data_IF_100483428283
#
_entry.id   IF_100483428283
#
_cell.length_a   1.000
_cell.length_b   1.000
_cell.length_c   1.000
_cell.angle_alpha   90.00
_cell.angle_beta   90.00
_cell.angle_gamma   90.00
#
_symmetry.space_group_name_H-M   'P 1'
#
loop_
_entity.id
_entity.type
_entity.pdbx_description
1 polymer ?
#
# COMPACT_ATOMS: atom_id res chain seq x y z
N UNK A 1 21.83 -17.92 8.68
CA UNK A 1 20.98 -17.58 9.79
C UNK A 1 19.21 -18.99 9.58
N UNK A 2 19.51 -19.91 10.02
CA UNK A 2 18.95 -20.65 9.90
C UNK A 2 18.07 -21.35 11.26
N UNK A 3 18.96 -21.12 12.20
CA UNK A 3 18.13 -21.98 13.48
C UNK A 3 18.17 -20.85 14.83
N UNK A 4 18.80 -19.41 14.32
CA UNK A 4 18.67 -18.32 15.43
C UNK A 4 17.76 -16.78 14.40
N UNK A 5 17.02 -16.37 14.83
CA UNK A 5 16.25 -15.25 14.28
C UNK A 5 17.42 -13.95 15.12
N UNK A 6 17.04 -13.93 16.15
CA UNK A 6 18.11 -12.87 17.03
C UNK A 6 19.11 -14.08 17.84
N UNK A 7 20.17 -13.38 18.93
CA UNK A 7 20.46 -13.57 19.59
C UNK A 7 19.83 -14.54 20.94
N UNK A 8 19.41 -13.95 21.33
CA UNK A 8 17.76 -14.55 21.75
C UNK A 8 16.96 -15.27 21.41
N UNK A 9 16.44 -15.50 20.35
CA UNK A 9 15.24 -15.62 20.04
C UNK A 9 15.90 -17.14 18.35
N UNK A 10 15.70 -18.10 19.20
CA UNK A 10 16.37 -19.64 18.24
C UNK A 10 14.99 -19.73 17.24
N UNK A 11 15.20 -20.19 16.23
CA UNK A 11 14.27 -20.77 15.22
C UNK A 11 14.49 -22.29 14.97
N UNK A 12 13.59 -22.75 14.39
CA UNK A 12 13.53 -23.76 14.12
C UNK A 12 14.60 -23.97 13.29
N UNK A 13 15.07 -25.29 12.95
CA UNK A 13 16.10 -25.61 11.56
C UNK A 13 14.92 -26.32 10.39
N UNK A 14 14.66 -25.44 9.36
CA UNK A 14 13.72 -25.68 8.67
C UNK A 14 14.65 -26.25 7.10
N UNK A 15 15.75 -26.10 7.40
CA UNK A 15 16.77 -27.08 6.44
C UNK A 15 16.46 -28.44 6.25
N UNK A 16 16.03 -29.27 7.67
CA UNK A 16 16.03 -30.52 8.38
C UNK A 16 14.60 -30.79 7.39
N UNK A 17 14.03 -31.84 6.66
CA UNK A 17 12.70 -32.31 5.72
C UNK A 17 11.98 -32.66 6.82
N UNK A 18 12.17 -33.29 7.85
CA UNK A 18 11.27 -33.65 8.96
C UNK A 18 10.42 -32.36 9.93
N UNK A 19 11.37 -31.58 10.07
CA UNK A 19 10.52 -30.02 10.75
C UNK A 19 10.06 -29.31 9.21
N UNK A 20 10.18 -29.62 8.29
CA UNK A 20 9.82 -28.81 7.38
C UNK A 20 8.33 -29.36 7.02
N UNK A 21 8.02 -30.72 7.08
CA UNK A 21 6.81 -31.37 7.19
C UNK A 21 6.11 -31.13 8.42
N UNK A 22 6.31 -31.12 9.27
CA UNK A 22 5.80 -30.85 10.49
C UNK A 22 4.88 -29.65 10.48
N UNK A 23 5.88 -28.91 10.62
CA UNK A 23 5.70 -27.42 10.81
C UNK A 23 4.23 -26.94 9.30
N UNK A 24 5.44 -27.67 7.84
CA UNK A 24 3.83 -27.09 7.18
C UNK A 24 2.69 -27.89 7.25
N UNK A 25 2.36 -29.18 8.21
CA UNK A 25 0.98 -29.78 8.61
C UNK A 25 0.59 -29.27 9.70
N UNK A 26 1.17 -28.49 10.31
CA UNK A 26 0.43 -27.69 11.57
C UNK A 26 -0.03 -26.57 10.77
N UNK A 27 0.23 -25.89 10.14
CA UNK A 27 -0.18 -24.85 9.23
C UNK A 27 -1.60 -25.04 8.39
N UNK A 28 -1.19 -26.50 7.99
CA UNK A 28 -2.62 -26.99 7.08
C UNK A 28 -4.18 -27.32 8.06
N UNK A 29 -3.22 -27.73 9.11
CA UNK A 29 -4.24 -27.76 10.83
C UNK A 29 -5.27 -26.42 10.65
N UNK A 30 -4.85 -25.33 10.75
CA UNK A 30 -5.11 -23.76 11.06
C UNK A 30 -5.92 -23.68 9.83
N UNK A 31 -5.85 -24.01 8.49
CA UNK A 31 -5.99 -23.86 7.61
C UNK A 31 -7.82 -24.60 7.57
N UNK A 32 -7.58 -25.91 7.61
CA UNK A 32 -8.45 -26.97 7.31
C UNK A 32 -9.42 -26.76 8.76
N UNK A 33 -9.12 -26.52 9.80
CA UNK A 33 -9.87 -26.81 10.86
C UNK A 33 -10.81 -25.65 10.99
N UNK A 34 -10.24 -24.34 11.19
CA UNK A 34 -10.86 -23.09 11.38
C UNK A 34 -11.29 -22.29 9.90
N UNK A 35 -10.83 -23.10 8.72
CA UNK A 35 -11.47 -22.64 7.74
C UNK A 35 -10.84 -21.04 7.17
N UNK A 36 -9.40 -21.06 7.62
CA UNK A 36 -9.16 -19.76 7.25
C UNK A 36 -8.31 -19.65 5.45
N UNK A 37 -8.52 -18.00 5.22
CA UNK A 37 -8.66 -17.77 3.79
C UNK A 37 -7.49 -17.13 3.64
N UNK A 38 -6.22 -17.88 4.42
CA UNK A 38 -4.47 -17.65 3.83
C UNK A 38 -3.87 -17.41 5.42
N UNK A 39 -2.48 -16.86 4.89
CA UNK A 39 -1.69 -16.27 5.87
C UNK A 39 -1.09 -14.87 5.74
N UNK A 40 -0.52 -14.41 6.66
CA UNK A 40 0.57 -13.41 5.99
C UNK A 40 1.63 -13.95 7.22
N UNK A 41 2.82 -14.42 6.42
CA UNK A 41 3.59 -14.88 7.10
C UNK A 41 5.00 -13.88 7.53
N UNK A 42 5.36 -14.17 8.65
CA UNK A 42 6.19 -13.30 9.21
C UNK A 42 7.59 -13.41 8.83
N UNK A 43 8.80 -12.37 8.82
CA UNK A 43 9.69 -12.92 8.86
C UNK A 43 10.37 -13.74 7.42
N UNK A 44 10.24 -13.30 5.91
CA UNK A 44 9.91 -14.81 5.08
C UNK A 44 11.04 -14.87 4.74
N UNK A 45 12.13 -14.01 4.55
CA UNK A 45 13.14 -14.17 4.29
C UNK A 45 14.39 -15.02 5.57
N UNK A 46 14.02 -15.13 6.37
CA UNK A 46 14.37 -16.10 7.39
C UNK A 46 14.62 -17.50 7.11
N UNK A 47 13.21 -17.98 6.49
CA UNK A 47 12.45 -19.53 6.31
C UNK A 47 13.43 -20.02 4.93
N UNK A 48 13.71 -21.31 4.73
CA UNK A 48 14.06 -21.87 3.57
C UNK A 48 13.31 -21.70 2.35
N UNK A 49 13.71 -21.25 1.25
CA UNK A 49 12.04 -21.18 0.12
C UNK A 49 11.93 -22.68 0.09
N UNK A 50 12.08 -24.15 0.50
CA UNK A 50 12.32 -25.14 0.47
C UNK A 50 10.93 -25.75 1.31
N UNK A 51 10.53 -24.71 2.61
CA UNK A 51 9.54 -24.40 3.46
C UNK A 51 8.24 -23.99 2.59
N UNK A 52 8.59 -22.73 2.16
CA UNK A 52 7.67 -22.53 1.42
C UNK A 52 6.84 -23.46 0.18
N UNK A 53 7.62 -23.82 -0.80
CA UNK A 53 7.35 -24.71 -1.54
C UNK A 53 6.44 -25.98 -1.38
N UNK A 54 6.80 -26.25 0.22
CA UNK A 54 6.24 -27.30 0.38
C UNK A 54 4.90 -27.43 1.02
N UNK A 55 4.99 -25.98 1.84
CA UNK A 55 3.20 -25.77 2.38
C UNK A 55 2.71 -25.29 0.62
N UNK A 56 3.33 -24.75 -0.15
CA UNK A 56 1.78 -24.28 -1.15
C UNK A 56 1.80 -25.24 -1.46
N UNK A 57 2.35 -26.38 -1.72
CA UNK A 57 2.35 -27.31 -2.40
C UNK A 57 1.50 -28.16 -1.70
N UNK A 58 1.18 -28.54 -0.05
CA UNK A 58 0.49 -29.20 0.95
C UNK A 58 -0.78 -28.75 0.16
N UNK A 59 -1.16 -27.25 0.43
CA UNK A 59 -2.44 -25.92 0.47
C UNK A 59 -3.01 -26.23 -0.85
N UNK A 60 -2.08 -26.51 -1.91
CA UNK A 60 -2.71 -27.00 -3.69
C UNK A 60 -3.53 -28.13 -3.82
N UNK A 61 -3.26 -29.30 -2.73
CA UNK A 61 -3.35 -30.56 -3.10
C UNK A 61 -4.04 -31.14 -1.79
N UNK A 62 -4.35 -30.06 -0.27
CA UNK A 62 -5.31 -31.06 0.57
C UNK A 62 -6.38 -29.92 0.73
N UNK A 63 -6.30 -29.03 0.43
CA UNK A 63 -7.38 -27.85 0.66
C UNK A 63 -8.17 -27.50 -0.33
N UNK A 64 -9.33 -27.83 0.05
CA UNK A 64 -10.35 -27.69 -0.98
C UNK A 64 -10.28 -26.32 -1.75
N UNK A 65 -10.87 -25.77 -2.89
CA UNK A 65 -10.65 -24.20 -3.12
C UNK A 65 -9.56 -23.88 -2.24
N UNK A 66 -8.30 -24.19 -3.06
CA UNK A 66 -7.17 -23.88 -2.58
C UNK A 66 -6.54 -22.66 -3.35
N UNK A 67 -7.29 -22.29 -4.18
CA UNK A 67 -7.66 -20.95 -5.11
C UNK A 67 -7.60 -19.98 -4.39
N UNK A 68 -8.56 -20.35 -3.61
CA UNK A 68 -8.76 -18.80 -2.61
C UNK A 68 -7.76 -18.52 -1.52
N UNK A 69 -7.02 -19.55 -1.52
CA UNK A 69 -5.92 -19.02 0.04
C UNK A 69 -5.03 -17.73 -0.51
N UNK A 70 -4.77 -16.92 -0.02
CA UNK A 70 -3.92 -16.01 -0.32
C UNK A 70 -2.88 -16.40 0.81
N UNK A 71 -1.45 -16.42 0.15
CA UNK A 71 -0.51 -16.60 1.06
C UNK A 71 0.36 -15.18 0.92
N UNK A 72 0.75 -13.87 1.49
CA UNK A 72 1.47 -13.11 1.69
C UNK A 72 2.71 -12.79 2.95
N UNK A 73 3.72 -12.93 2.43
CA UNK A 73 5.19 -12.33 3.39
C UNK A 73 5.51 -11.44 3.52
N UNK A 74 6.14 -11.38 4.47
CA UNK A 74 7.01 -10.04 5.58
C UNK A 74 8.34 -10.08 4.56
N UNK A 75 9.27 -9.31 4.40
CA UNK A 75 10.67 -9.25 3.77
C UNK A 75 10.82 -7.82 3.68
N UNK A 76 11.79 -7.39 5.13
CA UNK A 76 12.50 -6.11 4.48
C UNK A 76 13.88 -6.46 3.80
N UNK A 77 13.92 -5.41 2.68
CA UNK A 77 15.21 -5.79 1.72
C UNK A 77 15.04 -5.03 0.08
N UNK A 78 15.84 -6.02 -0.74
CA UNK A 78 15.75 -5.23 -1.91
C UNK A 78 14.37 -5.79 -2.74
N UNK A 79 14.06 -5.41 -3.81
CA UNK A 79 13.18 -5.79 -4.68
C UNK A 79 13.45 -7.06 -4.97
N UNK A 80 14.38 -7.36 -5.52
CA UNK A 80 15.15 -8.93 -5.94
C UNK A 80 15.08 -9.83 -4.87
N UNK A 81 15.19 -9.46 -3.71
CA UNK A 81 15.47 -10.37 -2.45
C UNK A 81 13.53 -10.51 -2.33
N UNK A 82 12.84 -9.37 -2.07
CA UNK A 82 11.47 -9.59 -2.19
C UNK A 82 10.52 -10.49 -3.22
N UNK A 83 11.27 -10.69 -4.14
CA UNK A 83 10.54 -11.19 -5.83
C UNK A 83 10.81 -12.84 -5.56
N UNK A 84 12.21 -13.00 -5.02
CA UNK A 84 12.47 -14.35 -4.80
C UNK A 84 11.74 -15.33 -3.85
N UNK A 85 10.76 -14.70 -3.28
CA UNK A 85 9.90 -15.30 -2.68
C UNK A 85 8.43 -15.20 -3.31
N UNK A 86 7.99 -14.79 -4.15
CA UNK A 86 7.00 -14.57 -4.77
C UNK A 86 6.62 -15.62 -6.17
N UNK A 87 5.86 -15.55 -6.24
CA UNK A 87 5.71 -16.95 -7.66
C UNK A 87 5.11 -18.33 -7.70
N UNK A 88 5.00 -18.72 -8.77
CA UNK A 88 4.56 -20.39 -8.91
C UNK A 88 5.33 -21.60 -7.79
N UNK A 89 4.17 -22.33 -6.97
CA UNK A 89 4.66 -22.69 -5.76
C UNK A 89 5.68 -22.08 -4.98
N UNK A 90 5.94 -21.10 -4.79
CA UNK A 90 5.73 -19.59 -3.26
C UNK A 90 4.61 -19.33 -2.79
N UNK A 91 5.13 -17.93 -2.37
CA UNK A 91 4.15 -17.37 -1.80
C UNK A 91 3.49 -16.19 -3.35
N UNK A 92 2.11 -16.12 -2.74
CA UNK A 92 1.46 -15.15 -4.00
C UNK A 92 2.09 -13.29 -3.93
N UNK A 93 2.01 -13.38 -2.54
CA UNK A 93 2.76 -11.60 -2.61
C UNK A 93 3.24 -11.86 -1.63
N UNK A 94 3.97 -10.56 -1.24
CA UNK A 94 4.82 -9.74 -0.18
C UNK A 94 4.52 -8.81 0.04
N UNK A 95 4.71 -7.71 1.06
CA UNK A 95 4.63 -6.30 1.19
C UNK A 95 5.52 -5.85 0.54
N UNK A 96 5.08 -4.49 -0.19
CA UNK A 96 6.09 -3.89 -1.04
C UNK A 96 6.73 -2.86 -0.05
N UNK A 97 7.60 -2.72 0.87
CA UNK A 97 8.14 -1.96 1.57
C UNK A 97 9.09 -0.56 0.85
N UNK A 98 9.77 -1.19 0.10
CA UNK A 98 10.67 -0.25 -1.25
C UNK A 98 9.38 1.07 -1.77
N UNK A 99 8.76 0.86 -2.45
CA UNK A 99 7.53 1.20 -2.03
C UNK A 99 6.64 2.54 -1.10
N UNK A 100 6.51 1.49 -0.49
CA UNK A 100 5.42 2.32 1.05
C UNK A 100 6.95 3.03 1.38
N UNK A 101 7.93 2.92 1.78
CA UNK A 101 9.24 3.94 2.45
C UNK A 101 8.74 5.36 1.57
N UNK A 102 9.73 5.27 0.15
CA UNK A 102 9.45 6.10 -1.06
C UNK A 102 7.98 6.67 -0.87
N UNK A 103 6.88 6.11 -0.72
CA UNK A 103 5.47 6.76 -0.95
C UNK A 103 5.71 7.51 0.15
N UNK A 104 5.45 6.96 1.48
CA UNK A 104 5.65 7.55 2.66
C UNK A 104 6.76 8.63 2.55
N UNK A 105 7.67 8.96 2.69
CA UNK A 105 8.65 9.95 2.16
C UNK A 105 7.98 11.28 1.28
N UNK A 106 7.63 11.20 -0.34
CA UNK A 106 7.25 11.98 -0.80
C UNK A 106 5.42 12.06 -0.77
N UNK A 107 4.79 11.46 0.13
CA UNK A 107 3.69 11.84 0.13
C UNK A 107 3.78 13.13 1.99
N UNK A 108 4.22 12.53 2.68
CA UNK A 108 4.49 13.08 3.64
C UNK A 108 5.08 14.61 3.65
N UNK A 109 6.64 14.77 3.03
CA UNK A 109 7.29 15.23 3.41
C UNK A 109 7.00 16.56 2.01
N UNK A 110 7.31 17.70 2.09
CA UNK A 110 7.45 18.59 1.37
C UNK A 110 8.78 18.49 -0.12
N UNK A 111 10.23 17.55 0.45
CA UNK A 111 11.07 17.64 -0.20
C UNK A 111 10.79 16.39 -1.03
N UNK A 112 9.69 15.48 -0.83
CA UNK A 112 9.75 14.49 -1.43
C UNK A 112 9.80 14.74 -3.16
N UNK A 113 9.75 13.81 -4.31
CA UNK A 113 9.34 14.12 -5.47
C UNK A 113 8.00 13.13 -6.37
N UNK A 114 7.23 13.54 -6.70
CA UNK A 114 6.47 12.23 -7.34
C UNK A 114 7.55 11.73 -8.52
N UNK A 115 8.85 12.14 -9.09
CA UNK A 115 9.63 11.87 -9.74
C UNK A 115 10.25 10.52 -9.36
N UNK A 116 10.40 10.80 -7.85
CA UNK A 116 11.12 9.53 -7.36
C UNK A 116 10.32 8.40 -7.27
N UNK A 117 8.77 9.25 -6.70
CA UNK A 117 7.59 7.87 -6.36
C UNK A 117 7.40 7.05 -8.24
N UNK A 118 7.60 8.03 -9.08
CA UNK A 118 7.38 7.39 -10.43
C UNK A 118 8.30 6.22 -10.81
N UNK A 119 9.59 6.59 -10.65
CA UNK A 119 10.55 5.71 -10.58
C UNK A 119 10.95 4.58 -10.03
N UNK A 120 10.17 4.35 -8.42
CA UNK A 120 9.92 3.52 -7.63
C UNK A 120 9.03 2.63 -8.10
N UNK A 121 7.72 3.17 -8.05
CA UNK A 121 6.42 2.27 -9.23
C UNK A 121 7.29 1.39 -10.27
N UNK A 122 7.82 2.17 -11.32
CA UNK A 122 8.37 1.55 -12.37
C UNK A 122 9.26 0.13 -11.94
N UNK A 123 10.30 0.19 -11.23
CA UNK A 123 11.20 -0.53 -10.31
C UNK A 123 10.07 -1.77 -9.78
N UNK A 124 9.03 -1.53 -9.13
CA UNK A 124 8.19 -2.48 -8.54
C UNK A 124 7.24 -3.39 -9.57
N UNK A 125 7.17 -2.77 -10.48
CA UNK A 125 6.22 -3.26 -11.94
C UNK A 125 7.16 -4.19 -12.77
N UNK A 126 8.67 -3.67 -12.45
CA UNK A 126 9.83 -4.40 -13.65
C UNK A 126 10.15 -5.60 -12.73
N UNK A 127 10.15 -5.77 -11.16
CA UNK A 127 10.67 -7.01 -10.46
C UNK A 127 9.86 -7.50 -10.49
N UNK A 128 8.12 -7.08 -10.02
CA UNK A 128 6.94 -8.27 -9.50
C UNK A 128 5.91 -8.07 -10.42
N UNK A 129 6.14 -7.67 -11.88
CA UNK A 129 5.01 -7.91 -12.98
C UNK A 129 3.79 -6.27 -12.66
N UNK A 130 3.22 -6.12 -13.65
CA UNK A 130 2.22 -5.23 -13.17
C UNK A 130 0.82 -5.51 -12.72
N UNK A 131 0.44 -6.95 -12.57
CA UNK A 131 -0.41 -7.16 -12.43
C UNK A 131 -0.15 -8.42 -10.85
N UNK A 132 0.62 -8.17 -10.47
CA UNK A 132 1.55 -8.34 -8.88
C UNK A 132 0.49 -8.64 -7.70
N UNK A 133 0.33 -9.47 -7.09
CA UNK A 133 -0.59 -9.51 -5.63
C UNK A 133 0.19 -8.73 -4.57
N UNK A 134 1.02 -8.02 -4.73
CA UNK A 134 1.96 -7.15 -3.65
C UNK A 134 0.91 -6.30 -2.86
N UNK A 135 1.50 -6.76 -1.79
CA UNK A 135 0.76 -5.69 -0.50
C UNK A 135 1.08 -4.25 -0.53
N UNK A 136 -0.02 -3.61 -0.86
CA UNK A 136 0.69 -2.01 -0.28
C UNK A 136 0.06 -1.45 0.80
N UNK A 137 0.54 -1.22 1.72
CA UNK A 137 0.11 -0.65 3.22
C UNK A 137 0.36 0.72 3.17
N UNK A 138 -0.03 0.97 4.38
CA UNK A 138 -0.35 2.43 4.94
C UNK A 138 0.35 2.62 5.85
N UNK A 139 0.97 1.61 6.76
CA UNK A 139 1.69 1.23 7.79
C UNK A 139 1.48 -0.49 8.41
N UNK A 140 2.31 -0.58 9.27
CA UNK A 140 2.39 -1.41 10.51
C UNK A 140 2.44 -1.69 11.74
N UNK A 141 2.54 -2.35 12.56
CA UNK A 141 2.76 -3.08 13.44
C UNK A 141 4.71 -2.53 14.28
N UNK A 142 5.27 -2.31 12.94
CA UNK A 142 6.98 -2.36 12.95
C UNK A 142 6.89 -1.29 12.90
N UNK A 143 6.61 -0.15 11.89
CA UNK A 143 6.83 0.87 11.74
C UNK A 143 6.08 2.29 12.07
N UNK A 144 6.65 3.21 12.77
CA UNK A 144 5.82 4.74 13.13
C UNK A 144 4.59 5.52 11.96
N UNK A 145 3.68 5.11 12.48
CA UNK A 145 2.78 5.70 11.92
C UNK A 145 3.10 7.31 11.17
N UNK A 146 2.65 6.63 9.41
CA UNK A 146 2.48 7.78 8.24
C UNK A 146 1.86 9.31 8.96
N UNK A 147 0.98 9.71 9.78
CA UNK A 147 0.24 10.91 9.98
C UNK A 147 1.35 11.62 11.26
N UNK A 148 2.07 10.92 11.95
CA UNK A 148 2.89 11.34 12.79
C UNK A 148 4.30 12.17 11.81
N UNK A 149 4.51 11.82 10.56
CA UNK A 149 5.34 12.24 9.80
C UNK A 149 4.86 13.47 9.10
N UNK A 150 3.82 12.97 8.51
CA UNK A 150 2.51 14.49 7.62
C UNK A 150 2.22 14.97 8.82
N UNK A 151 2.02 15.19 9.47
CA UNK A 151 1.44 15.67 10.88
C UNK A 151 2.56 16.95 11.50
N UNK A 152 3.65 16.43 11.02
CA UNK A 152 5.24 16.63 11.91
C UNK A 152 5.42 16.65 13.25
N UNK A 153 4.62 15.73 14.11
CA UNK A 153 4.99 15.23 15.28
C UNK A 153 6.54 14.25 15.05
N UNK A 154 6.87 13.43 14.07
CA UNK A 154 8.30 12.87 13.92
C UNK A 154 8.93 13.53 12.56
N UNK A 155 10.27 13.56 13.02
CA UNK A 155 10.69 13.94 11.63
C UNK A 155 11.74 12.99 11.08
N UNK A 156 12.19 12.73 10.11
CA UNK A 156 12.60 11.33 8.96
C UNK A 156 13.95 10.69 9.80
N UNK A 157 14.75 11.88 10.28
CA UNK A 157 16.10 12.05 10.85
C UNK A 157 16.22 12.15 12.46
N UNK A 158 14.58 11.42 12.81
CA UNK A 158 15.27 11.15 14.47
C UNK A 158 15.03 9.67 14.68
N UNK A 159 15.19 9.36 15.83
CA UNK A 159 15.09 7.89 16.57
C UNK A 159 13.55 7.70 17.11
N UNK A 160 12.57 7.53 16.35
CA UNK A 160 11.11 7.51 16.41
C UNK A 160 10.45 6.53 17.56
N UNK A 161 11.22 5.62 17.90
CA UNK A 161 11.25 4.79 19.19
C UNK A 161 11.26 5.56 19.94
N UNK A 162 13.32 6.30 20.21
CA UNK A 162 13.06 6.98 21.72
C UNK A 162 11.99 8.00 21.58
N UNK A 163 11.48 9.26 20.52
CA UNK A 163 10.84 10.40 20.50
C UNK A 163 9.77 9.37 20.90
N UNK A 164 8.94 8.42 20.94
CA UNK A 164 7.70 7.56 21.51
C UNK A 164 8.00 7.86 22.96
N UNK A 165 8.79 7.43 23.67
CA UNK A 165 9.21 7.60 25.20
C UNK A 165 9.13 8.71 26.07
N UNK A 166 9.92 9.88 25.23
CA UNK A 166 10.14 10.82 25.50
C UNK A 166 8.72 12.26 25.20
N UNK A 167 8.15 11.94 24.50
CA UNK A 167 6.95 12.36 24.16
C UNK A 167 5.46 12.15 23.89
N UNK A 168 4.56 12.86 24.15
CA UNK A 168 3.44 12.74 23.60
C UNK A 168 3.28 12.84 21.69
N UNK A 169 2.86 11.88 21.13
CA UNK A 169 2.93 11.97 19.33
C UNK A 169 1.58 12.12 19.07
N UNK A 170 1.54 13.32 18.91
CA UNK A 170 0.05 13.42 18.31
C UNK A 170 0.27 14.33 16.74
N UNK A 171 -1.06 14.63 16.11
CA UNK A 171 -1.15 15.39 15.26
C UNK A 171 -0.95 16.85 15.30
N UNK A 172 0.63 17.08 14.87
CA UNK A 172 0.54 18.65 15.49
C UNK A 172 0.11 19.92 13.68
N UNK A 173 0.00 19.35 13.19
CA UNK A 173 -0.23 20.01 11.67
C UNK A 173 -1.52 19.31 10.82
N UNK A 174 -2.49 20.20 10.84
CA UNK A 174 -3.85 19.63 10.63
C UNK A 174 -3.75 18.56 8.92
N UNK A 175 -2.89 19.14 7.93
CA UNK A 175 -2.28 19.31 6.57
C UNK A 175 -2.25 17.90 6.49
N UNK A 176 -1.51 16.93 8.01
CA UNK A 176 -1.36 15.59 7.82
C UNK A 176 -2.61 14.73 7.71
N UNK A 177 -3.71 15.29 7.75
CA UNK A 177 -5.44 14.27 7.17
C UNK A 177 -5.34 14.05 5.62
N UNK A 178 -4.63 15.36 5.26
CA UNK A 178 -5.03 15.80 3.50
C UNK A 178 -4.00 14.61 3.28
N UNK A 179 -2.41 14.86 3.33
CA UNK A 179 -1.55 13.74 2.76
C UNK A 179 -2.01 12.60 3.34
N UNK A 180 -2.05 12.06 4.54
CA UNK A 180 -2.79 10.63 4.45
C UNK A 180 -3.27 10.43 3.72
N UNK A 181 -4.76 10.98 3.59
CA UNK A 181 -5.88 10.88 2.54
C UNK A 181 -5.24 10.62 0.85
N UNK A 182 -4.37 11.39 0.72
CA UNK A 182 -3.75 11.26 -0.41
C UNK A 182 -2.95 9.97 -0.99
N UNK A 183 -1.99 9.67 0.83
CA UNK A 183 -1.18 8.18 0.67
C UNK A 183 -2.65 6.87 0.22
N UNK A 184 -3.88 7.20 1.35
CA UNK A 184 -4.49 5.90 1.15
C UNK A 184 -4.94 6.11 -0.33
N UNK A 185 -5.23 7.22 -1.08
CA UNK A 185 -5.63 7.22 -2.35
C UNK A 185 -4.77 6.42 -3.40
N UNK A 186 -3.60 6.90 -3.17
CA UNK A 186 -2.43 6.55 -4.29
C UNK A 186 -2.55 4.49 -4.06
N UNK A 187 -2.29 4.14 -2.99
CA UNK A 187 -2.70 2.74 -2.56
C UNK A 187 -3.60 2.19 -2.67
N UNK A 188 -5.01 2.91 -2.85
CA UNK A 188 -6.23 2.60 -3.29
C UNK A 188 -6.45 2.10 -4.85
N UNK A 189 -5.46 2.86 -5.58
CA UNK A 189 -5.75 3.38 -7.17
C UNK A 189 -4.26 2.80 -7.76
N UNK A 190 -3.61 1.89 -7.16
CA UNK A 190 -2.42 1.55 -7.53
C UNK A 190 -2.62 0.01 -7.81
N UNK A 191 -1.89 -0.87 -8.41
CA UNK A 191 -1.75 -2.29 -9.16
C UNK A 191 -1.62 -2.92 -7.68
N UNK A 192 -1.55 -4.22 -7.03
CA UNK A 192 -1.67 -5.09 -5.87
C UNK A 192 -2.67 -4.89 -4.64
N UNK A 193 -2.44 -5.27 -3.35
CA UNK A 193 -3.30 -5.35 -2.69
C UNK A 193 -3.51 -4.44 -1.55
N UNK A 194 -4.13 -3.09 -1.40
CA UNK A 194 -4.35 -2.64 -0.69
C UNK A 194 -4.59 -2.91 0.82
N UNK A 195 -3.79 -2.46 1.97
CA UNK A 195 -3.27 -2.88 3.30
C UNK A 195 -3.58 -1.70 3.90
N UNK A 196 -4.55 -1.68 4.71
CA UNK A 196 -4.77 -0.62 5.84
C UNK A 196 -4.20 -0.76 6.85
N UNK A 197 -3.69 -0.27 7.73
CA UNK A 197 -3.15 -0.44 8.90
C UNK A 197 -4.18 -0.31 10.23
N UNK A 198 -5.19 -0.96 10.97
CA UNK A 198 -5.48 -0.30 11.97
C UNK A 198 -5.58 1.22 12.24
N UNK A 199 -6.59 1.99 12.74
CA UNK A 199 -6.09 3.25 13.15
C UNK A 199 -6.02 4.36 11.82
N UNK A 200 -5.09 4.19 11.00
CA UNK A 200 -4.80 4.58 9.86
C UNK A 200 -5.84 4.76 9.12
N UNK A 201 -6.93 4.50 8.76
CA UNK A 201 -7.72 4.72 8.23
C UNK A 201 -8.81 6.33 8.83
N UNK A 202 -8.36 6.49 9.85
CA UNK A 202 -8.88 7.81 10.48
C UNK A 202 -7.72 9.04 10.59
N UNK A 203 -6.34 8.23 10.80
CA UNK A 203 -5.14 9.07 11.05
C UNK A 203 -4.79 8.74 12.37
N UNK A 204 -4.79 7.76 12.78
CA UNK A 204 -4.27 7.89 14.31
C UNK A 204 -3.21 7.84 14.31
N UNK A 205 -2.14 8.54 15.43
CA UNK A 205 -0.73 9.17 15.24
C UNK A 205 -0.27 8.29 15.98
N UNK A 206 1.37 7.57 16.69
CA UNK A 206 2.20 6.94 16.78
C UNK A 206 3.60 6.91 16.27
N UNK A 207 4.09 6.71 17.56
CA UNK A 207 5.71 6.65 16.84
C UNK A 207 6.12 5.54 16.92
N UNK A 208 7.37 5.31 17.31
CA UNK A 208 8.02 3.76 16.32
C UNK A 208 7.40 2.83 17.98
N UNK A 209 7.38 1.31 17.67
CA UNK A 209 7.03 0.31 18.66
C UNK A 209 7.59 0.85 20.00
N UNK A 210 6.53 0.87 21.12
CA UNK A 210 5.33 0.27 21.76
C UNK A 210 4.16 1.27 20.94
N UNK A 211 4.59 2.90 20.82
CA UNK A 211 3.80 4.04 20.47
C UNK A 211 2.68 3.82 19.49
N UNK A 212 3.11 3.43 18.51
CA UNK A 212 2.48 2.71 16.79
C UNK A 212 1.40 2.00 17.18
N UNK A 213 1.32 0.81 18.31
CA UNK A 213 0.52 -0.12 18.92
C UNK A 213 -0.83 0.20 19.48
N UNK A 214 -1.11 1.64 19.75
CA UNK A 214 -2.01 2.48 20.61
C UNK A 214 -3.55 1.44 20.42
N UNK A 215 -4.10 1.30 21.43
CA UNK A 215 -5.55 0.84 21.54
C UNK A 215 -6.11 1.87 20.58
N UNK A 216 -7.24 0.86 19.81
CA UNK A 216 -8.06 1.04 18.70
C UNK A 216 -9.50 2.18 19.00
N UNK A 217 -9.71 3.39 18.78
CA UNK A 217 -10.74 3.79 19.27
C UNK A 217 -12.23 3.77 18.00
N UNK A 218 -12.60 3.32 18.48
CA UNK A 218 -14.32 3.63 17.69
C UNK A 218 -14.93 4.92 18.20
N UNK A 219 -14.96 5.22 18.76
CA UNK A 219 -15.78 6.46 19.44
C UNK A 219 -14.63 8.10 19.46
N UNK A 220 -15.37 8.74 19.76
CA UNK A 220 -14.24 10.27 20.46
C UNK A 220 -13.78 11.00 19.13
N UNK A 221 -13.69 10.70 17.05
CA UNK A 221 -12.95 10.90 17.14
C UNK A 221 -13.12 12.65 16.31
N UNK A 222 -12.11 13.25 16.29
CA UNK A 222 -12.01 14.36 15.81
C UNK A 222 -12.91 14.59 14.48
N UNK A 223 -12.99 15.83 14.44
CA UNK A 223 -13.50 16.45 12.55
C UNK A 223 -12.98 15.92 11.67
N UNK A 224 -11.36 16.18 11.34
CA UNK A 224 -10.39 15.64 10.77
C UNK A 224 -10.52 14.20 10.91
N UNK A 225 -10.56 13.68 11.89
CA UNK A 225 -10.23 11.66 11.54
C UNK A 225 -11.70 11.23 10.98
N UNK A 226 -12.77 12.01 11.57
CA UNK A 226 -13.86 11.74 10.57
C UNK A 226 -14.03 11.60 8.99
N UNK A 227 -13.44 13.26 9.38
CA UNK A 227 -13.32 13.21 7.45
C UNK A 227 -12.13 12.55 6.61
N UNK A 228 -11.31 12.27 7.25
CA UNK A 228 -10.72 11.33 6.92
C UNK A 228 -11.07 9.88 6.88
N UNK A 229 -11.62 9.22 7.57
CA UNK A 229 -12.66 7.70 7.63
C UNK A 229 -13.41 8.14 6.51
N UNK A 230 -14.25 8.88 6.75
CA UNK A 230 -15.30 8.72 5.36
C UNK A 230 -14.32 8.92 3.83
N UNK A 231 -13.17 9.57 3.97
CA UNK A 231 -12.37 9.49 2.42
C UNK A 231 -11.80 8.03 2.74
N UNK A 232 -11.62 7.62 3.27
CA UNK A 232 -11.36 6.35 3.31
C UNK A 232 -12.28 5.20 2.93
N UNK A 233 -13.26 5.24 3.28
CA UNK A 233 -14.52 4.51 3.10
C UNK A 233 -14.79 4.61 1.76
N UNK A 234 -14.79 5.73 1.21
CA UNK A 234 -15.05 6.38 -0.40
C UNK A 234 -14.37 5.78 -1.15
N UNK A 235 -12.80 5.55 -0.61
CA UNK A 235 -11.79 5.30 -1.56
C UNK A 235 -11.71 3.45 -1.94
N UNK A 236 -12.17 2.72 -0.55
CA UNK A 236 -12.41 1.42 -0.37
C UNK A 236 -13.81 1.11 -1.92
N UNK A 237 -15.02 1.55 -1.50
CA UNK A 237 -15.96 1.46 -2.18
C UNK A 237 -16.03 2.08 -4.05
N UNK A 238 -14.61 3.01 -3.95
CA UNK A 238 -14.39 3.01 -5.49
C UNK A 238 -13.85 1.98 -5.78
N UNK A 239 -12.84 1.41 -4.91
CA UNK A 239 -11.78 0.36 -5.82
C UNK A 239 -12.37 -0.84 -6.18
N UNK A 240 -13.84 -0.96 -4.72
CA UNK A 240 -14.84 -2.26 -5.20
C UNK A 240 -15.46 -2.39 -6.11
N UNK A 241 -16.12 -1.15 -6.40
CA UNK A 241 -17.06 -0.85 -7.47
C UNK A 241 -16.44 -0.66 -9.45
N UNK A 242 -14.84 -0.74 -9.33
CA UNK A 242 -14.44 -0.20 -10.29
C UNK A 242 -13.37 -1.13 -10.53
N UNK A 243 -13.46 -2.21 -11.64
CA UNK A 243 -12.71 -3.44 -12.12
C UNK A 243 -11.01 -2.58 -12.59
N UNK A 244 -11.23 -1.72 -13.30
CA UNK A 244 -10.47 -0.89 -13.66
C UNK A 244 -9.33 -0.43 -12.14
N UNK A 245 -8.97 -0.62 -11.32
CA UNK A 245 -8.55 -0.04 -10.23
C UNK A 245 -8.29 -0.81 -9.97
N UNK A 246 -8.61 -2.66 -9.95
CA UNK A 246 -8.17 -3.87 -9.17
C UNK A 246 -7.35 -4.70 -10.06
N UNK A 247 -7.80 -4.82 -11.57
CA UNK A 247 -7.40 -5.26 -12.98
C UNK A 247 -6.74 -4.45 -13.98
N UNK A 248 -6.66 -3.35 -14.14
CA UNK A 248 -6.82 -2.45 -15.27
C UNK A 248 -5.12 -2.63 -15.06
N UNK A 249 -4.70 -2.09 -16.35
CA UNK A 249 -3.22 -1.61 -16.81
C UNK A 249 -2.68 -0.13 -16.31
N UNK A 250 -1.97 0.02 -16.09
CA UNK A 250 -1.05 1.56 -15.56
C UNK A 250 -0.55 1.97 -16.54
N UNK A 251 -1.23 3.34 -16.57
CA UNK A 251 -0.75 4.04 -17.78
C UNK A 251 -0.11 5.39 -17.16
N UNK A 252 0.75 6.05 -17.44
CA UNK A 252 1.53 7.55 -16.61
C UNK A 252 1.20 8.11 -17.38
N UNK A 253 0.75 9.22 -16.92
CA UNK A 253 0.53 10.60 -18.06
C UNK A 253 1.15 11.60 -17.96
N UNK A 254 1.62 11.64 -16.20
CA UNK A 254 2.51 13.05 -15.95
C UNK A 254 2.70 13.00 -14.47
N UNK A 255 4.25 13.34 -14.41
CA UNK A 255 5.31 13.47 -13.52
C UNK A 255 5.89 14.63 -13.03
N UNK A 256 5.70 15.20 -12.29
CA UNK A 256 6.41 16.37 -12.00
C UNK A 256 6.81 16.32 -10.16
N UNK A 257 7.76 17.49 -9.47
CA UNK A 257 8.01 17.08 -8.21
C UNK A 257 6.75 16.97 -7.38
N UNK A 258 5.53 18.19 -7.55
CA UNK A 258 4.22 18.02 -6.62
C UNK A 258 3.63 17.38 -7.29
N UNK A 259 3.35 16.93 -8.99
CA UNK A 259 2.13 16.73 -9.47
C UNK A 259 2.23 14.93 -9.99
N UNK A 260 1.68 14.31 -9.50
CA UNK A 260 1.21 12.92 -10.63
C UNK A 260 0.17 12.80 -11.08
N UNK A 261 0.26 11.76 -12.20
CA UNK A 261 -1.10 11.78 -12.97
C UNK A 261 -0.78 10.42 -13.82
N UNK A 262 -1.67 9.36 -13.78
CA UNK A 262 -1.92 8.18 -14.17
C UNK A 262 -3.29 8.03 -14.33
N UNK A 263 -3.46 7.15 -15.40
CA UNK A 263 -4.81 6.47 -15.26
C UNK A 263 -4.55 4.58 -15.00
N UNK A 264 -5.74 4.31 -14.63
CA UNK A 264 -5.91 2.58 -14.98
C UNK A 264 -6.47 2.68 -15.60
N UNK A 265 -7.34 1.43 -16.83
CA UNK A 265 -7.38 0.73 -17.77
C UNK A 265 -8.33 -0.78 -17.82
N UNK A 266 -9.26 -0.95 -17.91
CA UNK A 266 -9.71 -2.47 -18.10
C UNK A 266 -10.98 -2.34 -18.78
N UNK A 267 -10.76 -3.14 -19.80
CA UNK A 267 -11.72 -3.00 -21.03
C UNK A 267 -12.27 -1.80 -21.16
N UNK A 268 -13.49 -1.31 -21.37
CA UNK A 268 -14.24 0.08 -21.40
C UNK A 268 -14.47 0.58 -20.38
N UNK A 269 -13.56 0.48 -18.98
CA UNK A 269 -13.68 1.44 -18.05
C UNK A 269 -12.16 1.81 -17.47
N UNK A 270 -12.32 3.11 -17.45
CA UNK A 270 -11.12 3.91 -17.03
C UNK A 270 -11.06 5.10 -15.84
N UNK A 271 -10.31 4.81 -15.16
CA UNK A 271 -9.92 5.86 -14.16
C UNK A 271 -8.76 6.54 -14.22
N UNK A 272 -9.33 8.03 -14.18
CA UNK A 272 -7.41 9.06 -14.19
C UNK A 272 -7.52 9.35 -13.20
N UNK A 273 -6.32 9.56 -12.23
CA UNK A 273 -5.79 9.46 -10.68
C UNK A 273 -5.08 10.59 -10.68
N UNK A 274 -5.13 11.67 -10.10
CA UNK A 274 -4.27 12.95 -10.10
C UNK A 274 -4.11 13.54 -8.95
N UNK A 275 -2.77 13.94 -8.67
CA UNK A 275 -2.36 14.05 -7.22
C UNK A 275 -1.22 15.58 -7.34
N UNK A 276 -2.06 16.50 -6.14
CA UNK A 276 -1.04 17.74 -5.81
C UNK A 276 -0.71 17.79 -4.43
N UNK A 277 0.76 17.31 -4.21
CA UNK A 277 1.30 17.57 -3.03
C UNK A 277 2.09 19.10 -2.36
N UNK A 278 1.93 19.63 -4.03
CA UNK A 278 2.58 21.24 -3.40
C UNK A 278 1.71 21.73 -2.73
N UNK A 279 1.97 22.94 -2.04
CA UNK A 279 2.08 24.18 -0.81
C UNK A 279 0.83 24.62 -1.92
N UNK A 280 0.33 24.91 -2.96
CA UNK A 280 -0.28 25.47 -3.81
C UNK A 280 -1.36 24.94 -5.15
N UNK A 281 -2.31 25.64 -5.03
CA UNK A 281 -3.07 24.78 -5.72
C UNK A 281 -2.60 24.69 -7.72
N UNK A 282 -2.67 23.84 -8.16
CA UNK A 282 -2.03 23.14 -9.21
C UNK A 282 -2.81 23.33 -10.73
N UNK A 283 -3.08 24.21 -12.01
CA UNK A 283 -3.57 23.77 -12.91
C UNK A 283 -2.80 22.57 -13.74
N UNK A 284 -3.38 21.67 -14.42
CA UNK A 284 -2.78 20.53 -14.68
C UNK A 284 -3.74 20.52 -16.14
N UNK A 285 -2.53 20.53 -17.60
CA UNK A 285 -3.31 20.29 -18.56
C UNK A 285 -2.34 18.80 -19.18
N UNK A 286 -3.46 17.88 -19.80
CA UNK A 286 -2.78 17.06 -19.97
C UNK A 286 -3.33 16.39 -21.71
N UNK A 287 -2.34 16.54 -22.56
CA UNK A 287 -3.01 15.23 -23.79
C UNK A 287 -3.15 13.81 -22.84
N UNK A 288 -4.78 13.52 -23.47
CA UNK A 288 -4.93 12.49 -23.55
C UNK A 288 -4.93 11.14 -24.02
N UNK A 289 -3.76 10.31 -24.10
CA UNK A 289 -3.75 9.39 -25.21
C UNK A 289 -4.76 8.95 -25.63
N UNK A 290 -4.76 8.42 -27.03
CA UNK A 290 -6.24 7.17 -28.12
C UNK A 290 -6.75 6.46 -27.15
N UNK A 291 -6.48 5.48 -26.14
CA UNK A 291 -6.76 4.61 -25.61
C UNK A 291 -7.67 4.87 -24.63
N UNK A 292 -7.85 6.15 -24.18
CA UNK A 292 -8.46 7.28 -23.23
C UNK A 292 -9.28 7.93 -23.44
N UNK A 293 -9.34 8.11 -24.81
CA UNK A 293 -10.51 9.29 -25.58
C UNK A 293 -11.97 8.40 -25.43
N UNK A 294 -12.67 9.57 -25.93
CA UNK A 294 -13.94 9.33 -26.05
C UNK A 294 -15.09 8.56 -24.86
N UNK A 295 -14.02 8.96 -23.49
CA UNK A 295 -15.03 8.25 -21.88
C UNK A 295 -15.95 9.61 -21.80
N UNK A 296 -16.77 9.50 -21.50
CA UNK A 296 -17.49 10.17 -20.05
C UNK A 296 -17.35 10.20 -18.90
N UNK A 297 -16.39 11.02 -18.62
CA UNK A 297 -15.91 11.30 -16.72
C UNK A 297 -16.50 12.06 -15.96
N UNK A 298 -16.77 11.26 -14.99
CA UNK A 298 -17.37 11.85 -13.64
C UNK A 298 -16.08 12.22 -12.61
N UNK A 299 -16.45 12.98 -11.72
CA UNK A 299 -15.45 13.68 -10.60
C UNK A 299 -15.85 13.05 -9.70
N UNK A 300 -14.99 12.46 -8.54
CA UNK A 300 -15.35 11.95 -6.88
C UNK A 300 -15.00 12.85 -5.65
N UNK A 301 -14.18 13.50 -6.02
CA UNK A 301 -13.57 14.94 -4.99
C UNK A 301 -14.07 15.78 -5.07
N UNK A 302 -14.78 16.21 -5.98
CA UNK A 302 -15.10 17.92 -6.68
C UNK A 302 -14.21 18.99 -6.84
N UNK A 303 -13.19 18.12 -7.27
CA UNK A 303 -12.28 19.24 -8.74
C UNK A 303 -12.37 19.94 -9.76
N UNK A 304 -12.14 21.08 -10.14
CA UNK A 304 -12.46 21.59 -11.33
C UNK A 304 -12.04 20.69 -12.40
N UNK A 305 -12.84 20.16 -13.76
CA UNK A 305 -12.24 19.39 -14.77
C UNK A 305 -12.96 19.80 -15.84
N UNK A 306 -12.05 19.72 -17.13
CA UNK A 306 -12.65 19.29 -18.71
C UNK A 306 -12.18 19.15 -19.30
N UNK A 307 -12.40 18.74 -20.26
CA UNK A 307 -11.96 17.60 -21.57
C UNK A 307 -12.16 18.89 -22.70
N UNK A 308 -10.89 19.74 -23.40
CA UNK A 308 -11.20 20.21 -24.90
C UNK A 308 -11.45 19.36 -26.25
N UNK A 309 -11.90 19.88 -26.88
CA UNK A 309 -12.25 18.99 -28.13
C UNK A 309 -10.77 18.30 -29.03
N UNK A 310 -9.37 19.07 -28.13
CA UNK A 310 -8.59 18.34 -28.38
C UNK A 310 -8.21 17.01 -27.82
N UNK A 311 -8.73 16.91 -27.05
CA UNK A 311 -8.91 15.61 -25.84
C UNK A 311 -7.67 15.93 -24.84
N UNK A 312 -7.40 17.04 -24.50
CA UNK A 312 -6.63 17.87 -23.43
C UNK A 312 -7.21 17.83 -21.97
N UNK A 313 -7.17 16.47 -20.80
CA UNK A 313 -7.87 16.81 -20.26
C UNK A 313 -7.30 18.20 -19.06
N UNK A 314 -8.24 19.08 -18.88
CA UNK A 314 -7.63 20.35 -17.56
C UNK A 314 -8.15 20.11 -16.73
N UNK A 315 -7.63 20.00 -15.61
CA UNK A 315 -7.78 20.18 -14.03
C UNK A 315 -7.12 20.91 -13.02
N UNK A 316 -8.16 21.31 -12.27
CA UNK A 316 -7.12 22.21 -10.97
C UNK A 316 -7.54 21.53 -9.84
N UNK A 317 -6.22 21.16 -9.04
CA UNK A 317 -6.33 20.24 -7.74
C UNK A 317 -5.68 21.38 -6.85
N UNK A 318 -6.82 21.46 -5.99
CA UNK A 318 -5.93 22.55 -4.29
C UNK A 318 -4.76 21.81 -3.62
N UNK A 319 -4.29 22.49 -3.08
CA UNK A 319 -2.92 21.76 -2.40
C UNK A 319 -3.28 21.03 -1.78
N UNK A 320 -2.12 19.79 -1.39
CA UNK A 320 -2.39 18.80 -0.56
C UNK A 320 -3.39 17.69 -0.93
N UNK A 321 -3.77 17.93 -2.50
CA UNK A 321 -5.20 17.15 -2.55
C UNK A 321 -5.12 15.90 -3.70
N UNK A 322 -5.91 15.28 -3.99
CA UNK A 322 -6.02 14.45 -5.37
C UNK A 322 -7.52 14.50 -5.77
N UNK A 323 -7.92 13.64 -7.22
CA UNK A 323 -9.23 13.66 -7.86
C UNK A 323 -8.69 12.02 -8.51
N UNK A 324 -10.29 11.53 -8.54
CA UNK A 324 -10.26 10.35 -9.56
C UNK A 324 -11.20 10.44 -10.11
N UNK A 325 -11.55 10.77 -11.67
CA UNK A 325 -12.39 10.78 -12.97
C UNK A 325 -12.07 9.23 -13.66
N UNK A 326 -13.42 9.11 -13.41
CA UNK A 326 -14.12 7.54 -13.62
C UNK A 326 -15.03 8.03 -14.68
N UNK A 327 -15.10 6.52 -15.64
CA UNK A 327 -16.42 6.57 -16.33
C UNK A 327 -17.21 5.92 -15.94
#
# INVERSE_FOLDING_TARGET
LTTWFDTFLPTLDLRKQQVVELMSDSALFWLDEYKLDGFRHDATKHIPTNYWRTLTRKINHKIPDSENVLQIGETFGSRELIGNYVGPGKLDGQFDFNLYFDARYVFASNEGSFKTLEKSLKETFSYYGWHSLMGNITGNHDIPRFISFAGGALKFNEDAKAAGWERKIAVEDPVGYDKLSSLTAFIMTIPGIPVVYYGDEFGMPGAGDPDNRRDMRFEGLSENEQKTKQITKKLINLRNKNLELIYGDFIFLKSTDNVLVYARKYLDKVSIIAFNKGTESKNIKIELPGILKDFEYNNNFNSEWSIDKDNNLKLTLKKHTFEILNN
#
